data_IF_671933943205
#
_entry.id   IF_671933943205
#
_cell.length_a   1.000
_cell.length_b   1.000
_cell.length_c   1.000
_cell.angle_alpha   90.00
_cell.angle_beta   90.00
_cell.angle_gamma   90.00
#
_symmetry.space_group_name_H-M   'P 1'
#
loop_
_entity.id
_entity.type
_entity.pdbx_description
1 polymer ?
#
# COMPACT_ATOMS: atom_id res chain seq x y z
N UNK A 1 -11.55 -8.55 27.80
CA UNK A 1 -12.95 -8.30 27.57
C UNK A 1 -13.34 -10.15 27.15
N UNK A 2 -14.30 -10.90 27.68
CA UNK A 2 -14.66 -11.69 27.55
C UNK A 2 -14.90 -12.49 26.02
N UNK A 3 -14.54 -13.28 25.68
CA UNK A 3 -14.81 -14.54 24.26
C UNK A 3 -16.63 -14.24 23.96
N UNK A 4 -17.17 -13.85 22.73
CA UNK A 4 -18.41 -14.56 22.82
C UNK A 4 -18.99 -15.34 22.85
N UNK A 5 -20.24 -15.48 23.31
CA UNK A 5 -20.51 -16.98 23.19
C UNK A 5 -20.93 -17.31 21.87
N UNK A 6 -21.31 -18.52 22.09
CA UNK A 6 -22.16 -19.31 20.59
C UNK A 6 -22.92 -18.58 20.34
N UNK A 7 -23.93 -18.31 21.33
CA UNK A 7 -25.35 -17.33 20.39
C UNK A 7 -25.29 -15.83 20.01
N UNK A 8 -23.93 -15.30 20.41
CA UNK A 8 -23.64 -14.19 20.05
C UNK A 8 -22.89 -14.39 19.00
N UNK A 9 -22.12 -15.17 18.87
CA UNK A 9 -21.20 -15.80 17.28
C UNK A 9 -22.09 -15.62 16.29
N UNK A 10 -23.54 -16.68 16.72
CA UNK A 10 -23.82 -16.55 15.32
C UNK A 10 -25.15 -15.77 15.20
N UNK A 11 -25.57 -14.77 15.67
CA UNK A 11 -25.78 -13.71 15.45
C UNK A 11 -25.44 -12.47 15.11
N UNK A 12 -24.30 -12.15 15.14
CA UNK A 12 -23.22 -11.43 14.76
C UNK A 12 -23.12 -12.25 13.12
N UNK A 13 -23.04 -13.36 13.22
CA UNK A 13 -22.34 -13.77 11.26
C UNK A 13 -23.87 -13.77 10.73
N UNK A 14 -25.05 -13.76 11.39
CA UNK A 14 -26.35 -13.90 10.81
C UNK A 14 -26.57 -12.20 10.47
N UNK A 15 -26.20 -11.46 11.66
CA UNK A 15 -26.59 -9.56 10.76
C UNK A 15 -25.81 -9.64 9.93
N UNK A 16 -24.34 -9.93 9.95
CA UNK A 16 -23.28 -9.59 8.40
C UNK A 16 -24.28 -9.72 7.37
N UNK A 17 -24.23 -11.27 7.34
CA UNK A 17 -24.52 -11.54 6.55
C UNK A 17 -25.83 -11.23 5.50
N UNK A 18 -27.15 -10.98 6.42
CA UNK A 18 -27.85 -10.56 6.33
C UNK A 18 -27.93 -9.48 5.77
N UNK A 19 -27.26 -8.62 6.25
CA UNK A 19 -27.22 -6.82 6.12
C UNK A 19 -26.53 -6.71 4.47
N UNK A 20 -25.51 -7.92 4.58
CA UNK A 20 -24.99 -7.88 3.09
C UNK A 20 -26.07 -8.23 2.02
N UNK A 21 -26.31 -9.32 2.25
CA UNK A 21 -27.12 -9.67 1.29
C UNK A 21 -28.57 -8.55 0.84
N UNK A 22 -29.22 -7.89 1.83
CA UNK A 22 -29.82 -6.88 1.71
C UNK A 22 -29.60 -6.04 0.91
N UNK A 23 -28.29 -5.21 1.19
CA UNK A 23 -27.68 -3.95 0.29
C UNK A 23 -27.17 -4.35 -1.00
N UNK A 24 -27.17 -5.71 -1.27
CA UNK A 24 -27.03 -6.68 -2.21
C UNK A 24 -28.04 -6.42 -3.22
N UNK A 25 -29.25 -6.90 -2.58
CA UNK A 25 -30.43 -6.72 -3.64
C UNK A 25 -30.85 -5.31 -3.47
N UNK A 26 -30.63 -4.25 -2.93
CA UNK A 26 -30.95 -2.69 -3.06
C UNK A 26 -30.16 -2.19 -3.93
N UNK A 27 -29.16 -3.01 -4.75
CA UNK A 27 -28.42 -2.02 -5.38
C UNK A 27 -27.48 -1.26 -4.90
N UNK A 28 -27.42 -1.20 -3.19
CA UNK A 28 -26.66 0.10 -2.24
C UNK A 28 -25.10 -1.03 -2.31
N UNK A 29 -24.43 -0.21 -2.55
CA UNK A 29 -22.88 -0.38 -1.73
C UNK A 29 -22.61 0.22 -0.67
N UNK A 30 -22.68 -0.57 0.00
CA UNK A 30 -22.19 -0.43 1.64
C UNK A 30 -20.77 -1.54 2.31
N UNK A 31 -20.14 -1.46 2.58
CA UNK A 31 -18.93 -2.25 2.81
C UNK A 31 -19.25 -2.32 4.50
N UNK A 32 -18.87 -0.91 4.82
CA UNK A 32 -19.26 -0.60 6.90
C UNK A 32 -20.17 -1.16 7.57
N UNK A 33 -21.34 -0.66 6.76
CA UNK A 33 -22.55 -1.94 7.08
C UNK A 33 -23.04 -2.97 7.91
N UNK A 34 -22.20 -4.39 7.09
CA UNK A 34 -22.70 -5.30 7.76
C UNK A 34 -21.81 -5.42 8.65
N UNK A 35 -20.58 -4.53 8.81
CA UNK A 35 -19.43 -5.22 9.72
C UNK A 35 -19.81 -4.30 11.07
N UNK A 36 -20.78 -3.38 11.34
CA UNK A 36 -21.57 -2.67 12.20
C UNK A 36 -22.34 -3.38 12.71
N UNK A 37 -23.44 -3.56 12.15
CA UNK A 37 -24.55 -4.94 12.28
C UNK A 37 -24.04 -6.20 13.04
N UNK A 38 -22.71 -6.27 12.31
CA UNK A 38 -22.42 -7.74 13.39
C UNK A 38 -21.79 -7.23 14.66
N UNK A 39 -20.83 -6.36 14.91
CA UNK A 39 -20.39 -5.49 15.91
C UNK A 39 -21.58 -5.23 16.99
N UNK A 40 -22.89 -5.45 16.99
CA UNK A 40 -24.15 -4.83 17.56
C UNK A 40 -24.34 -6.50 18.55
N UNK A 41 -24.19 -7.12 18.11
CA UNK A 41 -24.05 -8.77 18.91
C UNK A 41 -22.75 -9.22 19.69
N UNK A 42 -21.85 -8.78 19.14
CA UNK A 42 -20.53 -9.28 19.87
C UNK A 42 -19.27 -8.00 19.16
N UNK A 43 -19.31 -7.29 20.04
CA UNK A 43 -17.93 -6.48 19.80
C UNK A 43 -16.59 -6.85 19.42
N UNK A 44 -16.36 -8.09 19.71
CA UNK A 44 -15.14 -8.62 19.18
C UNK A 44 -15.57 -9.57 18.02
N UNK A 45 -16.40 -9.71 17.73
CA UNK A 45 -17.01 -10.82 16.52
C UNK A 45 -15.74 -10.80 15.39
N UNK A 46 -14.82 -9.96 15.31
CA UNK A 46 -13.33 -10.22 14.31
C UNK A 46 -12.31 -10.94 15.26
N UNK A 47 -12.04 -11.03 16.11
CA UNK A 47 -10.82 -12.05 16.99
C UNK A 47 -11.88 -13.51 16.61
N UNK A 48 -12.97 -13.37 16.82
CA UNK A 48 -13.59 -15.11 16.42
C UNK A 48 -13.34 -15.43 15.11
N UNK A 49 -13.73 -14.67 14.09
CA UNK A 49 -14.04 -14.78 13.18
C UNK A 49 -12.83 -14.89 11.86
N UNK A 50 -11.38 -14.48 12.86
CA UNK A 50 -10.07 -14.49 12.31
C UNK A 50 -9.40 -15.82 12.94
N UNK A 51 -9.64 -16.30 13.71
CA UNK A 51 -9.11 -17.24 14.81
C UNK A 51 -8.41 -18.22 13.82
N UNK A 52 -7.00 -18.87 13.97
CA UNK A 52 -6.95 -19.57 12.71
C UNK A 52 -6.21 -19.20 11.55
N UNK A 53 -6.73 -17.91 10.77
CA UNK A 53 -5.91 -17.64 10.09
C UNK A 53 -4.74 -17.18 9.97
N UNK A 54 -3.63 -17.28 9.13
CA UNK A 54 -2.37 -16.56 8.76
C UNK A 54 -2.75 -15.27 7.99
N UNK A 55 -2.17 -13.98 8.44
CA UNK A 55 -2.87 -12.72 8.22
C UNK A 55 -1.85 -11.92 7.66
N UNK A 56 -1.90 -11.27 6.42
CA UNK A 56 -0.46 -10.08 5.99
C UNK A 56 -1.79 -8.91 6.14
N UNK A 57 -1.24 -7.86 6.85
CA UNK A 57 -1.98 -6.25 7.07
C UNK A 57 -0.93 -5.53 6.09
N UNK A 58 -1.45 -5.01 5.42
CA UNK A 58 -1.17 -3.89 4.61
C UNK A 58 -1.49 -2.25 4.73
N UNK A 59 -0.55 -1.59 5.22
CA UNK A 59 -0.78 0.05 5.55
C UNK A 59 -0.38 1.15 5.30
N UNK A 60 -0.29 2.17 5.50
CA UNK A 60 0.99 3.34 4.91
C UNK A 60 -0.24 3.91 3.63
N UNK A 61 0.28 5.18 3.55
CA UNK A 61 -0.47 6.00 2.78
C UNK A 61 -0.76 5.71 1.20
N UNK A 62 0.31 5.59 0.15
CA UNK A 62 -0.25 5.08 -0.98
C UNK A 62 0.32 3.96 -1.30
N UNK A 63 0.00 3.20 -2.14
CA UNK A 63 0.38 1.48 -2.46
C UNK A 63 -1.03 0.65 -1.55
N UNK A 64 -1.41 1.12 -0.62
CA UNK A 64 -2.25 -0.19 -0.02
C UNK A 64 -2.79 -1.14 -0.78
N UNK A 65 -3.84 -0.91 -1.53
CA UNK A 65 -4.46 -1.66 -2.24
C UNK A 65 -3.83 -2.12 -3.53
N UNK A 66 -2.69 -1.58 -3.88
CA UNK A 66 -1.75 -2.42 -5.47
C UNK A 66 -0.94 -3.11 -4.34
N UNK A 67 -0.51 -3.24 -3.44
CA UNK A 67 0.38 -4.28 -2.36
C UNK A 67 -0.29 -5.33 -2.19
N UNK A 68 -1.31 -5.04 -1.34
CA UNK A 68 -2.28 -6.36 -1.30
C UNK A 68 -2.94 -7.16 -2.44
N UNK A 69 -3.14 -6.40 -3.56
CA UNK A 69 -3.31 -6.89 -4.35
C UNK A 69 -2.27 -8.14 -5.60
N UNK A 70 -1.10 -7.43 -5.22
CA UNK A 70 -0.26 -8.16 -5.73
C UNK A 70 0.07 -9.29 -4.57
N UNK A 71 0.31 -9.49 -3.23
CA UNK A 71 0.04 -10.30 -2.50
C UNK A 71 -1.29 -11.05 -2.52
N UNK A 72 -2.58 -11.15 -2.71
CA UNK A 72 -3.62 -11.41 -3.13
C UNK A 72 -3.61 -12.05 -4.46
N UNK A 73 -2.81 -11.92 -5.17
CA UNK A 73 -2.91 -12.85 -6.85
C UNK A 73 -1.36 -13.59 -6.79
N UNK A 74 -0.49 -13.67 -5.81
CA UNK A 74 0.75 -14.06 -6.02
C UNK A 74 0.40 -15.87 -5.14
N UNK A 75 -1.18 -15.20 -4.02
CA UNK A 75 -1.17 -16.50 -3.07
C UNK A 75 -2.17 -17.54 -3.66
N UNK A 76 -2.71 -16.63 -4.57
CA UNK A 76 -4.27 -17.41 -5.40
C UNK A 76 -2.90 -18.13 -6.93
N UNK A 77 -2.42 -17.58 -7.49
CA UNK A 77 -1.54 -18.35 -8.14
C UNK A 77 -0.85 -19.01 -7.40
N UNK A 78 -0.24 -19.63 -6.84
CA UNK A 78 -0.05 -20.48 -5.65
C UNK A 78 -1.00 -21.58 -5.21
N UNK A 79 -2.49 -21.50 -5.92
CA UNK A 79 -2.96 -22.67 -5.12
C UNK A 79 -3.38 -21.96 -4.02
N UNK A 80 -3.61 -21.22 -3.27
CA UNK A 80 -4.11 -21.11 -1.67
C UNK A 80 -5.26 -19.80 -1.97
N UNK A 81 -6.34 -20.54 -1.50
CA UNK A 81 -7.44 -19.61 -0.98
C UNK A 81 -7.33 -18.57 -0.04
N UNK A 82 -7.36 -17.18 -0.55
CA UNK A 82 -6.72 -15.99 -0.02
C UNK A 82 -8.46 -15.53 -0.01
N UNK A 83 -8.61 -14.58 1.63
CA UNK A 83 -9.20 -13.54 1.57
C UNK A 83 -8.72 -12.41 1.49
N UNK A 84 -9.28 -11.17 0.83
CA UNK A 84 -8.98 -9.92 0.99
C UNK A 84 -10.24 -8.80 1.03
N UNK A 85 -10.02 -8.02 1.42
CA UNK A 85 -10.78 -6.62 1.58
C UNK A 85 -10.81 -6.14 0.57
N UNK A 86 -12.14 -5.70 -0.42
CA UNK A 86 -11.68 -5.47 -1.90
C UNK A 86 -12.57 -4.20 -1.44
N UNK A 87 -12.28 -3.14 -2.24
CA UNK A 87 -13.03 -2.26 -2.01
C UNK A 87 -12.84 -0.82 -1.47
N UNK A 88 -11.51 -0.64 -1.10
CA UNK A 88 -11.41 0.39 0.43
C UNK A 88 -12.26 0.22 1.71
N UNK A 89 -12.87 -0.97 1.65
CA UNK A 89 -13.05 -1.57 3.44
C UNK A 89 -12.22 -1.23 4.75
N UNK A 90 -11.02 -0.74 4.60
CA UNK A 90 -9.71 -0.77 5.56
C UNK A 90 -10.28 -0.25 6.87
N UNK A 91 -11.51 0.14 6.99
CA UNK A 91 -11.43 0.47 8.33
C UNK A 91 -11.96 -0.69 9.63
N UNK A 92 -11.74 -0.53 10.65
CA UNK A 92 -12.65 -1.91 11.32
C UNK A 92 -13.58 -2.16 11.08
N UNK A 93 -14.80 -1.79 10.62
CA UNK A 93 -16.16 -2.27 10.46
C UNK A 93 -15.93 -3.04 9.00
N UNK A 94 -15.57 -2.42 8.01
CA UNK A 94 -15.12 -2.81 6.45
C UNK A 94 -14.69 -4.22 6.77
N UNK A 95 -13.09 -4.18 7.42
CA UNK A 95 -12.37 -5.83 8.03
C UNK A 95 -13.43 -6.72 8.24
N UNK A 96 -14.29 -6.14 9.85
CA UNK A 96 -14.99 -6.95 10.75
C UNK A 96 -16.18 -7.43 9.47
N UNK A 97 -16.75 -6.97 8.54
CA UNK A 97 -17.40 -7.18 7.24
C UNK A 97 -16.93 -8.49 6.30
N UNK A 98 -15.83 -8.17 6.00
CA UNK A 98 -15.42 -9.03 5.01
C UNK A 98 -14.69 -10.71 5.57
N UNK A 99 -14.05 -10.31 6.88
CA UNK A 99 -13.90 -11.44 7.53
C UNK A 99 -14.80 -12.31 8.46
N UNK A 100 -15.79 -11.25 8.63
CA UNK A 100 -16.85 -12.55 9.39
C UNK A 100 -18.28 -12.78 8.30
N UNK A 101 -18.49 -12.02 7.10
CA UNK A 101 -19.07 -12.70 6.15
C UNK A 101 -18.50 -14.09 5.12
N UNK A 102 -16.88 -14.25 5.35
CA UNK A 102 -16.46 -15.13 4.61
C UNK A 102 -16.29 -16.34 5.74
N UNK A 103 -16.73 -16.19 7.49
CA UNK A 103 -16.64 -17.65 7.87
C UNK A 103 -18.28 -18.25 7.90
N UNK A 104 -17.70 -19.26 8.56
CA UNK A 104 -18.79 -20.25 9.05
C UNK A 104 -20.35 -19.50 10.01
N UNK A 105 -21.27 -20.13 10.17
CA UNK A 105 -22.49 -19.65 10.93
C UNK A 105 -21.89 -19.78 12.37
N UNK A 106 -20.63 -20.80 12.75
CA UNK A 106 -20.24 -20.98 13.70
C UNK A 106 -18.87 -19.67 14.18
N UNK A 107 -18.69 -19.31 13.03
CA UNK A 107 -17.32 -18.33 13.41
C UNK A 107 -16.19 -18.86 12.77
N UNK A 108 -16.20 -19.96 12.02
CA UNK A 108 -14.65 -20.94 11.85
C UNK A 108 -15.01 -19.76 10.20
N UNK A 109 -13.53 -19.30 10.35
CA UNK A 109 -13.24 -18.40 8.81
C UNK A 109 -13.04 -20.16 7.58
N UNK A 110 -13.18 -19.22 6.59
CA UNK A 110 -13.44 -20.51 5.25
C UNK A 110 -12.17 -20.62 4.68
N UNK A 111 -11.69 -19.71 4.94
CA UNK A 111 -9.84 -19.27 4.29
C UNK A 111 -8.91 -19.32 5.37
N UNK A 112 -8.18 -19.91 4.81
CA UNK A 112 -6.59 -20.19 5.78
C UNK A 112 -5.48 -18.66 5.93
N UNK A 113 -6.03 -18.29 4.05
CA UNK A 113 -4.56 -16.95 4.38
C UNK A 113 -5.76 -16.32 3.69
N UNK A 114 -5.17 -14.74 4.64
CA UNK A 114 -5.87 -13.23 4.28
C UNK A 114 -5.05 -12.09 4.11
N UNK A 115 -5.06 -11.43 3.42
CA UNK A 115 -4.49 -10.09 2.96
C UNK A 115 -5.46 -8.83 3.02
N UNK A 116 -4.95 -8.34 4.52
CA UNK A 116 -5.97 -6.91 4.91
C UNK A 116 -5.36 -5.94 4.62
N UNK A 117 -5.95 -5.16 3.53
CA UNK A 117 -5.65 -3.47 3.67
C UNK A 117 -6.39 -3.11 4.98
N UNK A 118 -5.71 -2.07 5.52
CA UNK A 118 -6.04 -1.55 7.04
C UNK A 118 -5.76 0.05 6.84
N UNK A 119 -6.12 0.95 7.36
CA UNK A 119 -6.18 2.66 7.30
C UNK A 119 -5.16 3.09 8.38
N UNK A 120 -4.64 3.57 8.22
CA UNK A 120 -3.38 3.77 9.21
C UNK A 120 -4.20 4.05 10.70
N UNK A 121 -5.08 5.12 10.72
CA UNK A 121 -5.48 5.43 11.84
C UNK A 121 -6.86 4.05 12.74
N UNK A 122 -7.34 2.73 11.43
CA UNK A 122 -7.55 2.02 12.32
C UNK A 122 -7.01 0.93 12.63
N UNK A 123 -5.33 1.18 12.04
CA UNK A 123 -4.64 -0.09 12.49
C UNK A 123 -4.50 -0.66 13.99
N UNK A 124 -4.55 0.53 14.68
CA UNK A 124 -4.53 0.34 16.61
C UNK A 124 -6.19 -0.51 17.09
N UNK A 125 -6.87 -0.85 16.04
CA UNK A 125 -8.19 -1.07 16.33
C UNK A 125 -8.42 -2.57 15.42
N UNK A 126 -7.90 -2.64 14.69
CA UNK A 126 -7.59 -3.88 13.58
C UNK A 126 -6.87 -5.14 14.38
N UNK A 127 -5.47 -4.65 14.33
CA UNK A 127 -4.17 -5.65 14.52
C UNK A 127 -5.07 -5.88 15.97
N UNK A 128 -5.16 -5.70 16.69
CA UNK A 128 -5.37 -6.85 18.71
C UNK A 128 -6.38 -7.80 17.72
N UNK A 129 -7.14 -7.46 17.17
CA UNK A 129 -8.57 -8.70 17.04
C UNK A 129 -8.14 -9.45 15.97
N UNK A 130 -6.98 -9.42 15.14
CA UNK A 130 -6.54 -10.49 14.04
C UNK A 130 -5.37 -11.10 13.89
N UNK A 131 -4.59 -10.55 14.98
CA UNK A 131 -3.47 -11.04 15.40
C UNK A 131 -1.97 -11.53 13.94
N UNK A 132 -1.88 -10.37 12.99
CA UNK A 132 -1.27 -10.90 11.89
C UNK A 132 0.47 -11.19 11.84
N UNK A 133 0.54 -11.98 11.36
CA UNK A 133 1.83 -12.77 11.32
C UNK A 133 3.07 -11.51 10.75
N UNK A 134 2.48 -11.05 9.70
CA UNK A 134 3.04 -9.54 8.65
C UNK A 134 2.35 -8.68 8.92
N UNK A 135 3.04 -7.36 8.92
CA UNK A 135 2.55 -5.64 9.26
C UNK A 135 3.30 -5.21 8.27
N UNK A 136 2.84 -4.83 6.63
CA UNK A 136 3.48 -4.29 5.76
C UNK A 136 3.19 -2.60 5.96
N UNK A 137 4.10 -1.79 5.98
CA UNK A 137 3.94 -0.12 5.90
C UNK A 137 4.34 0.43 4.28
N UNK A 138 4.04 0.50 3.68
CA UNK A 138 4.26 1.09 2.42
C UNK A 138 5.00 2.20 1.98
N UNK A 139 5.00 3.17 3.05
CA UNK A 139 5.36 4.84 3.00
C UNK A 139 4.11 5.48 3.31
N UNK A 140 4.55 7.24 4.24
CA UNK A 140 3.64 8.05 5.21
C UNK A 140 3.91 9.13 4.28
N UNK A 141 3.24 9.51 4.11
CA UNK A 141 3.17 11.06 2.89
C UNK A 141 1.93 12.05 3.73
N UNK A 142 1.80 13.57 3.63
CA UNK A 142 1.06 13.92 3.77
C UNK A 142 -0.20 13.79 3.05
N UNK A 143 -1.53 12.95 3.58
CA UNK A 143 -2.94 12.72 3.00
C UNK A 143 -3.37 14.21 3.36
N UNK A 144 -4.78 13.79 2.91
CA UNK A 144 -6.17 15.07 3.47
C UNK A 144 -5.82 15.39 4.31
N UNK A 145 -5.59 16.32 4.74
CA UNK A 145 -5.59 17.28 6.17
C UNK A 145 -6.81 16.97 7.15
N UNK A 146 -7.93 16.85 6.40
CA UNK A 146 -9.39 16.86 6.87
C UNK A 146 -9.29 15.40 7.86
N UNK A 147 -8.58 14.53 7.14
CA UNK A 147 -9.01 13.15 7.96
C UNK A 147 -8.09 12.69 9.49
N UNK A 148 -6.65 13.19 9.00
CA UNK A 148 -5.81 12.44 9.72
C UNK A 148 -4.76 14.07 10.10
N UNK A 149 -4.65 14.96 9.83
CA UNK A 149 -4.34 16.21 10.64
C UNK A 149 -2.34 16.20 10.11
N UNK A 150 -1.37 16.21 10.64
CA UNK A 150 0.22 16.42 10.02
C UNK A 150 0.08 14.79 9.81
N UNK A 151 1.22 14.91 9.21
CA UNK A 151 1.68 13.43 8.46
C UNK A 151 2.22 12.53 10.22
N UNK A 152 2.90 13.77 10.93
CA UNK A 152 3.59 12.81 12.29
C UNK A 152 2.21 12.27 13.44
N UNK A 153 0.58 12.86 13.14
CA UNK A 153 -0.44 12.28 13.49
C UNK A 153 -0.23 10.64 12.85
N UNK A 154 -0.07 10.82 12.03
CA UNK A 154 -0.44 9.59 11.22
C UNK A 154 0.67 8.32 11.44
N UNK A 155 2.20 8.55 11.54
CA UNK A 155 3.30 7.86 11.96
C UNK A 155 2.74 7.61 13.31
N UNK A 156 2.47 7.96 14.36
CA UNK A 156 2.12 7.81 15.25
C UNK A 156 0.85 6.75 15.93
N UNK A 157 -0.08 7.08 15.12
CA UNK A 157 -1.15 6.10 14.84
C UNK A 157 -0.80 4.32 14.77
N UNK A 158 -0.07 4.87 12.94
CA UNK A 158 0.64 3.45 12.97
C UNK A 158 1.29 2.66 14.12
N UNK A 159 2.53 3.50 14.48
CA UNK A 159 2.92 3.18 15.64
C UNK A 159 2.37 2.30 17.10
N UNK A 160 1.44 3.28 17.61
CA UNK A 160 -0.02 2.54 18.46
C UNK A 160 -0.48 0.99 18.04
N UNK A 161 -0.29 1.09 16.39
CA UNK A 161 -1.19 0.12 16.35
C UNK A 161 0.05 -1.70 15.79
N UNK A 162 1.34 -0.89 15.85
CA UNK A 162 2.53 -1.95 15.70
C UNK A 162 2.71 -2.60 17.25
N UNK A 163 2.82 -1.69 18.25
CA UNK A 163 2.65 -1.72 19.59
C UNK A 163 1.65 -3.17 20.09
N UNK A 164 0.43 -2.86 19.51
CA UNK A 164 -0.74 -3.87 19.65
C UNK A 164 -0.16 -5.70 18.95
N UNK A 165 0.61 -5.53 18.39
CA UNK A 165 0.94 -6.79 17.83
C UNK A 165 2.50 -7.15 17.72
N UNK A 166 3.30 -7.38 19.02
CA UNK A 166 4.76 -7.37 19.13
C UNK A 166 5.37 -8.67 18.30
N UNK A 167 4.26 -9.81 18.46
CA UNK A 167 4.66 -10.82 17.31
C UNK A 167 4.70 -10.96 16.26
N UNK A 168 3.86 -9.76 15.27
CA UNK A 168 4.52 -9.86 13.87
C UNK A 168 5.88 -9.17 13.20
N UNK A 169 5.94 -9.73 12.40
CA UNK A 169 7.33 -9.45 11.66
C UNK A 169 6.97 -8.20 10.81
N UNK A 170 7.96 -6.80 11.01
CA UNK A 170 6.96 -5.45 10.05
C UNK A 170 8.45 -5.83 8.94
N UNK A 171 7.61 -5.29 7.56
CA UNK A 171 8.22 -5.27 6.46
C UNK A 171 7.83 -3.73 6.17
N UNK A 172 8.96 -3.04 6.44
CA UNK A 172 9.26 -1.49 6.27
C UNK A 172 10.14 -1.02 5.29
N UNK A 173 9.49 0.39 4.19
CA UNK A 173 10.16 0.81 3.84
C UNK A 173 11.55 0.94 4.29
N UNK A 174 12.94 1.03 3.78
CA UNK A 174 13.58 1.58 4.41
C UNK A 174 13.76 3.12 3.69
N UNK A 175 13.68 3.29 2.59
CA UNK A 175 13.70 5.04 1.95
C UNK A 175 12.88 5.77 2.36
N UNK A 176 12.16 5.62 3.24
CA UNK A 176 11.29 6.41 4.15
C UNK A 176 11.31 6.41 5.32
N UNK A 177 12.21 8.07 5.82
CA UNK A 177 12.71 8.27 6.99
C UNK A 177 11.56 7.86 8.26
N UNK A 178 9.98 8.23 7.68
CA UNK A 178 8.80 8.15 9.04
C UNK A 178 8.75 6.58 9.25
N UNK A 179 8.72 6.23 7.96
CA UNK A 179 8.42 4.43 8.34
C UNK A 179 9.77 3.97 8.68
N UNK A 180 10.92 4.10 8.27
CA UNK A 180 12.38 3.53 9.38
C UNK A 180 12.05 3.79 10.99
N UNK A 181 11.50 4.66 10.98
CA UNK A 181 11.04 5.50 12.68
C UNK A 181 9.97 4.38 13.59
N UNK A 182 9.93 3.49 12.68
CA UNK A 182 8.39 3.05 13.16
C UNK A 182 9.37 1.64 13.95
N UNK A 183 10.39 1.21 13.43
CA UNK A 183 11.03 0.42 13.78
C UNK A 183 11.92 0.18 15.40
N UNK A 184 11.76 1.96 15.69
CA UNK A 184 12.40 2.48 17.17
C UNK A 184 11.88 2.25 18.22
N UNK A 185 12.23 1.13 19.05
CA UNK A 185 11.57 1.13 20.80
C UNK A 185 10.15 -0.03 20.28
N UNK A 186 10.38 -0.79 19.42
CA UNK A 186 9.22 -2.09 19.16
C UNK A 186 10.22 -3.02 19.01
N UNK A 187 9.62 -4.42 19.80
CA UNK A 187 10.32 -5.33 20.13
C UNK A 187 10.46 -6.56 18.48
N UNK A 188 9.60 -6.21 17.81
CA UNK A 188 9.00 -6.72 16.32
C UNK A 188 10.24 -7.32 15.77
N UNK A 189 10.50 -8.03 14.96
CA UNK A 189 11.31 -8.37 13.71
C UNK A 189 11.23 -7.73 12.54
N UNK A 190 12.01 -6.46 12.15
CA UNK A 190 11.98 -5.91 11.12
C UNK A 190 12.70 -6.60 9.93
N UNK A 191 12.31 -6.45 8.68
CA UNK A 191 12.65 -6.76 7.19
C UNK A 191 12.37 -5.59 6.90
N UNK A 192 13.66 -5.13 6.19
CA UNK A 192 13.62 -3.59 5.03
C UNK A 192 13.43 -4.29 3.69
N UNK A 193 13.26 -3.06 3.09
CA UNK A 193 12.76 -3.20 1.53
C UNK A 193 13.22 -1.59 0.75
N UNK A 194 13.71 -2.12 -0.17
CA UNK A 194 13.93 -0.47 -1.28
C UNK A 194 14.31 -0.39 -2.32
N UNK A 195 14.95 0.79 -2.61
CA UNK A 195 15.34 0.97 -4.25
C UNK A 195 17.06 1.43 -3.44
N UNK A 196 17.99 0.49 -4.38
CA UNK A 196 19.20 1.08 -3.80
C UNK A 196 19.98 1.42 -4.92
N UNK A 197 19.04 2.08 -5.81
CA UNK A 197 19.17 3.18 -6.99
C UNK A 197 18.61 4.30 -7.19
N UNK A 198 19.25 5.06 -7.98
CA UNK A 198 18.85 6.30 -7.53
C UNK A 198 17.57 6.18 -8.60
N UNK A 199 16.43 7.30 -9.20
CA UNK A 199 15.52 7.08 -9.93
C UNK A 199 15.32 8.09 -10.86
N UNK A 200 15.58 8.40 -11.75
CA UNK A 200 15.72 9.81 -12.76
C UNK A 200 16.91 10.83 -12.57
N UNK A 201 16.74 12.15 -12.80
CA UNK A 201 17.37 13.02 -12.53
C UNK A 201 17.49 13.51 -11.25
N UNK A 202 18.04 13.96 -10.58
CA UNK A 202 17.96 14.40 -8.62
C UNK A 202 17.46 16.12 -9.39
N UNK A 203 16.03 16.29 -9.03
CA UNK A 203 15.76 17.22 -9.10
C UNK A 203 15.49 17.85 -7.19
N UNK A 204 16.14 18.70 -6.80
CA UNK A 204 15.47 18.99 -5.14
C UNK A 204 14.19 18.86 -5.49
N UNK A 205 13.79 18.28 -4.57
CA UNK A 205 12.09 17.87 -4.65
C UNK A 205 11.86 18.79 -3.74
N UNK A 206 11.21 20.32 -4.00
CA UNK A 206 10.85 21.27 -3.04
C UNK A 206 9.62 20.67 -1.88
N UNK A 207 9.23 19.53 -2.28
CA UNK A 207 8.12 18.79 -1.27
C UNK A 207 8.58 18.00 -0.58
N UNK A 208 8.91 18.13 0.54
CA UNK A 208 9.06 16.94 1.11
C UNK A 208 8.63 16.64 2.74
N UNK A 209 7.81 16.02 2.98
CA UNK A 209 7.11 15.91 3.68
C UNK A 209 7.51 15.31 5.07
N UNK A 210 8.91 15.10 4.64
CA UNK A 210 10.30 14.25 6.01
C UNK A 210 11.20 14.95 5.62
N UNK A 211 11.50 16.47 5.98
CA UNK A 211 12.55 17.13 5.85
C UNK A 211 13.66 17.04 6.96
N UNK A 212 13.09 16.99 8.30
CA UNK A 212 13.79 17.21 9.25
C UNK A 212 14.31 15.80 10.07
N UNK A 213 15.28 15.56 10.34
CA UNK A 213 15.39 14.60 11.26
C UNK A 213 14.12 14.36 12.48
N UNK A 214 13.78 12.94 12.92
CA UNK A 214 12.92 12.72 13.42
C UNK A 214 13.44 12.56 15.06
N UNK A 215 14.89 12.50 15.03
CA UNK A 215 15.40 12.03 16.18
C UNK A 215 15.73 13.64 16.96
N UNK A 216 16.37 14.49 15.90
CA UNK A 216 17.23 15.55 16.37
C UNK A 216 16.52 16.88 15.77
N UNK A 217 15.87 16.76 14.99
CA UNK A 217 15.13 17.96 13.77
C UNK A 217 16.68 18.91 13.57
N UNK A 218 17.62 18.47 12.69
CA UNK A 218 18.05 18.46 11.90
C UNK A 218 18.13 18.19 10.57
N UNK A 219 17.63 18.75 9.61
CA UNK A 219 17.90 18.54 7.98
C UNK A 219 18.38 17.28 7.83
N UNK A 220 17.47 16.49 6.69
CA UNK A 220 18.15 15.32 5.84
C UNK A 220 19.28 15.80 5.02
N UNK A 221 20.19 15.05 4.96
CA UNK A 221 20.69 14.47 3.37
C UNK A 221 20.71 13.36 2.80
N UNK A 222 20.78 13.62 1.62
CA UNK A 222 20.48 11.79 0.95
C UNK A 222 22.16 11.77 0.12
N UNK A 223 22.07 10.76 0.32
CA UNK A 223 23.22 9.96 -1.27
C UNK A 223 22.68 10.00 -2.42
N UNK A 224 21.13 9.69 -2.71
CA UNK A 224 20.54 9.54 -3.80
C UNK A 224 19.24 9.85 -3.20
N UNK A 225 18.51 10.09 -4.81
CA UNK A 225 16.65 10.31 -4.07
C UNK A 225 16.11 9.32 -5.14
N UNK A 226 14.65 9.01 -4.82
CA UNK A 226 13.84 7.86 -5.67
C UNK A 226 12.70 9.27 -5.95
N UNK A 227 12.07 9.50 -5.33
CA UNK A 227 10.86 10.36 -5.20
C UNK A 227 10.33 10.99 -4.07
N UNK A 228 10.32 12.15 -3.81
CA UNK A 228 10.02 13.33 -3.13
C UNK A 228 10.80 12.99 -1.64
N UNK A 229 10.39 12.38 -0.26
CA UNK A 229 11.65 12.41 0.60
C UNK A 229 11.75 11.05 1.21
N UNK A 230 11.66 10.29 -0.28
CA UNK A 230 12.26 8.50 -0.47
C UNK A 230 14.02 8.69 -0.87
N UNK A 231 14.67 8.02 -0.38
CA UNK A 231 15.68 7.56 -0.74
C UNK A 231 16.52 7.29 0.23
N UNK A 232 17.72 7.41 0.01
CA UNK A 232 19.09 7.12 0.93
C UNK A 232 19.44 8.33 1.43
N UNK A 233 18.56 8.19 3.03
CA UNK A 233 18.92 9.48 3.95
C UNK A 233 19.54 9.23 4.60
N UNK A 234 20.00 10.38 5.64
CA UNK A 234 21.11 9.98 6.23
C UNK A 234 21.11 11.73 6.95
N UNK A 235 21.17 11.75 8.57
CA UNK A 235 21.02 12.80 9.20
C UNK A 235 22.84 13.22 9.70
N UNK A 236 23.15 14.43 9.52
CA UNK A 236 24.48 14.94 9.36
C UNK A 236 24.89 14.53 11.04
N UNK A 237 24.10 15.11 12.40
CA UNK A 237 23.64 15.66 13.27
C UNK A 237 24.00 14.73 14.27
N UNK A 238 22.62 13.47 14.16
CA UNK A 238 22.96 12.31 15.04
C UNK A 238 22.86 11.04 14.36
N UNK A 239 23.46 10.95 12.91
CA UNK A 239 24.07 9.54 12.40
C UNK A 239 22.44 8.57 12.21
N UNK A 240 21.11 9.51 12.48
CA UNK A 240 20.20 8.64 12.19
C UNK A 240 19.99 8.36 10.26
N UNK A 241 19.93 7.41 9.95
CA UNK A 241 20.44 6.83 8.58
C UNK A 241 19.15 5.68 8.07
N UNK A 242 18.77 5.60 6.70
CA UNK A 242 18.57 4.71 5.92
C UNK A 242 19.11 3.43 6.44
N UNK A 243 18.36 2.48 6.46
CA UNK A 243 18.45 1.02 6.79
C UNK A 243 19.09 -0.08 5.69
N UNK A 244 19.95 -1.26 5.82
CA UNK A 244 19.96 -1.80 4.88
C UNK A 244 19.32 -2.45 4.32
N UNK A 245 18.57 -2.61 3.38
CA UNK A 245 17.29 -3.30 2.38
C UNK A 245 17.59 -4.88 2.53
N UNK A 246 16.86 -5.61 3.13
CA UNK A 246 17.09 -7.35 2.17
C UNK A 246 16.29 -7.32 0.86
N UNK A 247 15.06 -7.13 1.34
CA UNK A 247 14.72 -6.75 -0.20
C UNK A 247 15.09 -5.45 -0.79
N UNK A 248 16.18 -5.48 -2.12
CA UNK A 248 16.30 -4.33 -2.67
C UNK A 248 16.00 -4.20 -4.19
N UNK A 249 15.46 -3.18 -4.68
CA UNK A 249 15.43 -3.28 -6.44
C UNK A 249 16.81 -2.13 -6.30
N UNK A 250 17.86 -3.27 -7.19
CA UNK A 250 19.32 -2.48 -7.16
C UNK A 250 19.35 -1.65 -8.36
N UNK A 251 18.31 -2.20 -9.74
CA UNK A 251 18.54 -1.47 -10.77
C UNK A 251 17.27 -1.58 -11.81
N UNK A 252 16.69 -0.96 -12.27
CA UNK A 252 15.23 -0.29 -13.29
C UNK A 252 15.83 -0.47 -14.68
N UNK A 253 16.11 -1.14 -15.37
CA UNK A 253 16.39 -1.28 -16.94
C UNK A 253 15.49 -0.41 -17.63
N UNK A 254 14.51 -1.03 -17.33
CA UNK A 254 13.15 -0.04 -18.37
C UNK A 254 11.40 0.11 -17.32
N UNK A 255 11.05 1.30 -17.55
CA UNK A 255 9.96 1.16 -17.33
C UNK A 255 8.95 1.52 -18.34
N UNK A 256 7.65 1.03 -18.80
CA UNK A 256 7.14 1.37 -19.88
C UNK A 256 5.97 1.10 -20.08
N UNK A 257 4.79 1.80 -20.74
CA UNK A 257 3.28 1.79 -20.42
C UNK A 257 2.84 -0.16 -20.00
N UNK A 258 3.43 -1.13 -20.66
CA UNK A 258 2.91 -2.24 -20.05
C UNK A 258 3.62 -2.55 -18.67
N UNK A 259 4.68 -1.71 -18.33
CA UNK A 259 5.19 -2.23 -17.13
C UNK A 259 6.56 -2.01 -16.76
N UNK A 260 7.30 -2.89 -15.61
CA UNK A 260 8.24 -2.80 -15.56
C UNK A 260 9.48 -3.84 -15.30
N UNK A 261 10.56 -3.77 -15.58
CA UNK A 261 11.72 -4.72 -15.41
C UNK A 261 12.57 -4.18 -14.56
N UNK A 262 12.70 -4.79 -13.29
CA UNK A 262 13.84 -4.40 -12.62
C UNK A 262 14.60 -5.62 -12.38
N UNK A 263 16.42 -5.26 -11.68
CA UNK A 263 16.98 -6.29 -10.92
C UNK A 263 16.74 -6.14 -9.48
N UNK A 264 16.20 -7.44 -9.17
CA UNK A 264 15.93 -7.40 -7.65
C UNK A 264 16.89 -8.11 -6.50
N UNK A 265 17.61 -7.90 -5.84
CA UNK A 265 18.19 -8.58 -4.88
C UNK A 265 17.73 -9.07 -3.14
N UNK A 266 17.35 -10.48 -2.74
CA UNK A 266 16.76 -10.52 -1.79
C UNK A 266 17.81 -11.17 -0.85
N UNK A 267 17.94 -10.89 0.24
CA UNK A 267 18.79 -11.22 1.47
C UNK A 267 18.08 -11.85 2.45
N UNK A 268 17.27 -13.20 2.34
CA UNK A 268 16.53 -14.14 2.96
C UNK A 268 17.35 -14.52 4.45
N UNK A 269 17.06 -13.86 5.34
CA UNK A 269 17.13 -14.88 6.76
C UNK A 269 16.66 -16.19 6.18
N UNK A 270 17.40 -17.01 6.68
CA UNK A 270 16.74 -19.08 6.82
C UNK A 270 15.50 -18.75 6.60
N UNK A 271 14.41 -18.16 6.50
CA UNK A 271 13.04 -18.64 5.95
C UNK A 271 12.71 -20.20 5.63
N UNK A 272 12.90 -21.37 6.12
CA UNK A 272 12.37 -22.37 5.55
C UNK A 272 14.16 -22.83 4.47
N UNK A 273 13.67 -24.00 3.93
CA UNK A 273 14.71 -24.75 3.62
C UNK A 273 15.74 -24.57 2.26
N UNK A 274 15.40 -23.20 1.56
CA UNK A 274 16.52 -22.36 1.04
C UNK A 274 17.74 -22.02 1.58
N UNK A 275 19.07 -22.74 1.10
CA UNK A 275 20.09 -22.68 1.18
C UNK A 275 21.11 -21.23 0.81
N UNK A 276 20.48 -20.65 0.72
CA UNK A 276 21.41 -19.58 -0.41
C UNK A 276 20.90 -18.22 0.41
N UNK A 277 22.11 -17.39 1.02
CA UNK A 277 22.07 -16.08 1.86
C UNK A 277 21.55 -15.41 1.10
N UNK A 278 21.76 -15.27 0.08
CA UNK A 278 21.65 -13.85 -0.96
C UNK A 278 21.00 -14.22 -2.54
N UNK A 279 20.28 -13.99 -3.22
CA UNK A 279 19.95 -13.87 -4.66
C UNK A 279 19.49 -12.68 -5.51
N UNK A 280 20.20 -12.30 -6.36
CA UNK A 280 19.75 -11.67 -7.83
C UNK A 280 18.98 -12.05 -8.79
N UNK A 281 17.71 -11.41 -8.95
CA UNK A 281 16.92 -11.84 -9.78
C UNK A 281 16.62 -10.50 -11.44
N UNK A 282 16.25 -10.82 -12.36
CA UNK A 282 15.60 -10.24 -12.95
C UNK A 282 14.31 -10.40 -12.68
N UNK A 283 13.03 -9.38 -12.96
CA UNK A 283 11.58 -9.12 -12.02
C UNK A 283 10.91 -8.69 -13.03
N UNK A 284 9.81 -9.14 -14.02
CA UNK A 284 9.07 -8.17 -14.69
C UNK A 284 7.91 -7.66 -13.94
N UNK A 285 7.58 -6.71 -13.86
CA UNK A 285 6.08 -6.13 -13.03
C UNK A 285 5.02 -5.45 -14.18
N UNK A 286 3.96 -5.84 -14.04
CA UNK A 286 3.18 -5.67 -14.76
C UNK A 286 2.29 -4.46 -15.20
N UNK A 287 2.65 -3.82 -13.66
CA UNK A 287 2.47 -2.34 -13.77
C UNK A 287 3.43 -1.09 -13.63
N UNK A 288 3.66 -0.19 -14.48
CA UNK A 288 4.28 0.73 -14.45
C UNK A 288 4.35 1.87 -13.50
N UNK A 289 5.44 2.79 -13.72
CA UNK A 289 5.69 3.58 -12.68
C UNK A 289 6.61 3.53 -11.36
N UNK A 290 7.21 4.49 -11.10
CA UNK A 290 8.40 3.77 -9.81
C UNK A 290 7.62 3.42 -8.64
N UNK A 291 6.31 4.34 -7.98
CA UNK A 291 5.80 3.75 -7.12
C UNK A 291 5.35 2.36 -7.18
N UNK A 292 4.95 2.01 -8.18
CA UNK A 292 4.59 0.18 -8.22
C UNK A 292 5.86 -0.41 -7.92
N UNK A 293 6.94 0.13 -8.50
CA UNK A 293 8.33 -0.86 -8.04
C UNK A 293 8.40 -1.02 -6.68
N UNK A 294 8.17 0.08 -5.83
CA UNK A 294 8.37 -0.32 -4.59
C UNK A 294 6.80 -1.12 -3.99
N UNK A 295 5.86 -0.70 -4.88
CA UNK A 295 4.76 -1.75 -4.37
C UNK A 295 4.91 -3.36 -4.23
N UNK A 296 5.68 -3.63 -5.27
CA UNK A 296 6.40 -5.06 -5.82
C UNK A 296 7.18 -4.94 -4.72
N UNK A 297 8.47 -4.55 -4.17
CA UNK A 297 9.50 -4.61 -3.32
C UNK A 297 8.70 -5.16 -2.15
N UNK A 298 7.60 -4.23 -1.92
CA UNK A 298 6.57 -4.45 -0.45
C UNK A 298 6.52 -5.71 -0.43
N UNK A 299 5.58 -6.03 -1.27
CA UNK A 299 4.82 -7.52 -1.39
C UNK A 299 5.68 -8.35 -1.62
N UNK A 300 6.76 -8.62 -2.35
CA UNK A 300 7.95 -9.85 -2.49
C UNK A 300 8.57 -9.85 -0.77
N UNK A 301 9.17 -8.64 0.12
CA UNK A 301 9.34 -8.52 1.24
C UNK A 301 7.99 -9.48 2.04
N UNK A 302 6.73 -9.28 2.16
CA UNK A 302 5.83 -9.37 3.36
C UNK A 302 5.18 -10.86 2.77
N UNK A 303 5.79 -11.17 1.43
CA UNK A 303 5.40 -12.68 0.70
C UNK A 303 6.49 -14.13 1.34
N UNK A 304 7.85 -13.23 1.64
CA UNK A 304 8.86 -13.81 2.17
C UNK A 304 8.88 -14.11 3.37
N UNK A 305 9.09 -12.66 4.22
CA UNK A 305 8.70 -12.74 5.98
C UNK A 305 7.62 -13.45 5.85
N UNK A 306 6.20 -13.83 5.26
CA UNK A 306 5.12 -14.87 5.63
C UNK A 306 5.68 -15.94 5.72
N UNK A 307 6.62 -16.45 4.90
CA UNK A 307 7.33 -17.74 5.21
C UNK A 307 6.86 -18.52 3.79
N UNK A 308 6.62 -17.92 2.84
CA UNK A 308 6.45 -18.22 1.11
C UNK A 308 7.26 -18.69 0.70
N UNK A 309 7.69 -19.37 -0.36
CA UNK A 309 8.80 -18.94 -1.39
C UNK A 309 8.74 -17.63 -2.25
N UNK A 310 10.26 -17.37 -2.83
CA UNK A 310 10.00 -16.15 -3.22
C UNK A 310 9.76 -16.18 -4.61
N UNK A 311 10.05 -17.54 -5.18
CA UNK A 311 9.91 -17.28 -6.50
C UNK A 311 8.28 -17.86 -7.24
N UNK A 312 7.10 -18.23 -6.34
CA UNK A 312 6.10 -18.24 -6.63
C UNK A 312 5.05 -16.46 -6.51
N UNK A 313 6.29 -15.56 -5.71
CA UNK A 313 5.01 -13.95 -6.03
C UNK A 313 6.23 -13.66 -7.16
N UNK A 314 7.46 -13.61 -7.16
CA UNK A 314 8.09 -13.59 -8.85
C UNK A 314 7.86 -13.67 -9.78
N UNK A 315 7.28 -14.73 -10.00
CA UNK A 315 6.49 -15.33 -11.17
C UNK A 315 5.03 -14.25 -11.56
N UNK A 316 4.30 -14.59 -10.38
CA UNK A 316 3.24 -14.02 -10.49
C UNK A 316 3.01 -12.31 -10.40
N UNK A 317 4.21 -11.51 -10.57
CA UNK A 317 4.15 -9.93 -10.11
C UNK A 317 3.88 -9.45 -12.34
N UNK A 318 3.99 -10.19 -12.73
CA UNK A 318 4.26 -10.07 -14.64
C UNK A 318 2.52 -9.83 -14.76
N UNK A 319 1.83 -10.52 -14.12
CA UNK A 319 0.40 -10.66 -14.43
C UNK A 319 -0.21 -10.01 -13.63
N UNK A 320 0.30 -9.52 -12.68
CA UNK A 320 -0.47 -8.17 -11.70
C UNK A 320 -1.25 -7.08 -12.65
N UNK A 321 -2.66 -7.20 -12.65
CA UNK A 321 -3.19 -5.88 -13.56
C UNK A 321 -3.68 -4.62 -12.71
N UNK A 322 -3.54 -3.50 -13.23
CA UNK A 322 -4.08 -2.55 -12.25
C UNK A 322 -5.79 -2.59 -12.19
N UNK A 323 -6.55 -1.67 -11.44
CA UNK A 323 -7.86 -1.89 -11.30
C UNK A 323 -8.72 -0.80 -11.07
N UNK A 324 -9.49 -0.24 -10.52
CA UNK A 324 -10.33 0.81 -9.79
C UNK A 324 -9.33 2.26 -9.95
N UNK A 325 -9.27 2.63 -10.96
CA UNK A 325 -8.56 3.56 -11.46
C UNK A 325 -7.25 3.75 -10.88
N UNK A 326 -6.75 2.54 -10.66
CA UNK A 326 -4.94 2.78 -10.35
C UNK A 326 -3.91 1.99 -11.26
N UNK A 327 -3.90 2.84 -12.21
CA UNK A 327 -3.10 2.98 -13.92
C UNK A 327 -4.21 1.90 -15.19
N UNK A 328 -5.74 2.09 -14.43
CA UNK A 328 -6.54 1.10 -15.36
C UNK A 328 -6.25 1.56 -16.40
N UNK A 329 -6.39 0.54 -17.78
CA UNK A 329 -6.24 0.96 -19.30
C UNK A 329 -7.64 0.17 -19.70
N UNK A 330 -8.56 0.79 -20.89
CA UNK A 330 -9.55 0.45 -21.28
C UNK A 330 -10.10 1.04 -22.61
N UNK A 331 -10.36 0.50 -23.42
CA UNK A 331 -10.82 1.12 -24.98
C UNK A 331 -12.11 2.03 -24.62
N UNK A 332 -12.23 3.17 -25.38
CA UNK A 332 -13.20 4.06 -25.38
C UNK A 332 -13.45 4.26 -27.49
N UNK A 333 -14.28 3.25 -27.73
CA UNK A 333 -13.56 3.11 -29.56
C UNK A 333 -12.61 2.95 -30.06
N UNK A 334 -11.76 3.90 -30.56
CA UNK A 334 -10.19 3.72 -31.21
C UNK A 334 -9.81 4.23 -30.05
N UNK A 335 -9.59 4.73 -29.13
CA UNK A 335 -9.10 5.42 -28.14
C UNK A 335 -8.61 4.72 -27.09
N UNK A 336 -7.26 4.35 -26.76
CA UNK A 336 -6.45 3.59 -25.39
C UNK A 336 -6.72 4.87 -24.68
N UNK A 337 -7.71 4.77 -23.24
CA UNK A 337 -7.66 5.18 -21.95
C UNK A 337 -7.09 5.04 -20.53
N UNK A 338 -6.41 5.33 -20.22
CA UNK A 338 -6.11 4.88 -19.03
C UNK A 338 -5.90 6.13 -17.60
N UNK A 339 -6.42 5.59 -16.74
CA UNK A 339 -6.78 6.28 -15.74
C UNK A 339 -6.24 6.00 -14.79
N UNK A 340 -5.81 7.38 -13.60
CA UNK A 340 -4.64 7.17 -13.26
C UNK A 340 -5.42 8.16 -11.72
N UNK A 341 -6.04 7.51 -10.26
CA UNK A 341 -6.45 7.96 -9.55
C UNK A 341 -5.24 8.65 -8.76
N UNK A 342 -5.13 10.06 -8.30
CA UNK A 342 -4.33 10.35 -7.45
C UNK A 342 -4.91 11.08 -6.44
N UNK A 343 -4.68 11.67 -4.93
CA UNK A 343 -5.19 12.05 -3.86
C UNK A 343 -4.06 12.96 -3.17
N UNK A 344 -3.19 13.21 -3.77
CA UNK A 344 -2.05 13.87 -2.74
C UNK A 344 -0.80 14.29 -3.76
N UNK A 345 -0.02 15.20 -3.18
CA UNK A 345 0.69 15.76 -4.21
C UNK A 345 2.14 14.65 -4.62
N UNK A 346 2.64 13.79 -3.55
CA UNK A 346 3.44 12.60 -4.00
C UNK A 346 2.74 11.93 -4.76
N UNK A 347 1.71 11.45 -4.87
CA UNK A 347 0.89 10.55 -6.08
C UNK A 347 0.85 11.26 -6.85
N UNK A 348 0.49 12.57 -7.24
CA UNK A 348 0.06 13.44 -8.45
C UNK A 348 1.43 13.21 -9.22
N UNK A 349 2.56 14.02 -8.37
CA UNK A 349 3.96 14.28 -9.22
C UNK A 349 4.56 13.01 -9.97
N UNK A 350 4.28 11.50 -9.26
CA UNK A 350 4.51 10.42 -9.46
C UNK A 350 3.74 10.12 -10.98
N UNK A 351 2.64 10.05 -10.86
CA UNK A 351 1.56 10.25 -12.08
C UNK A 351 2.26 11.66 -13.25
N UNK A 352 2.09 12.31 -12.90
CA UNK A 352 2.72 14.06 -13.83
C UNK A 352 3.89 13.26 -14.23
N UNK A 353 4.96 12.59 -13.33
CA UNK A 353 6.37 12.08 -14.01
C UNK A 353 6.47 10.54 -14.93
N UNK A 354 5.15 9.87 -14.63
CA UNK A 354 5.16 8.68 -15.77
C UNK A 354 4.41 8.93 -16.82
N UNK A 355 3.85 10.16 -16.37
CA UNK A 355 2.78 10.79 -18.00
C UNK A 355 4.25 11.11 -18.91
N UNK A 356 4.69 11.89 -18.12
CA UNK A 356 6.02 12.68 -18.99
C UNK A 356 7.24 12.00 -19.67
N UNK A 357 7.30 11.02 -18.80
CA UNK A 357 7.76 9.87 -19.46
C UNK A 357 7.42 9.13 -20.92
N UNK A 358 6.28 8.82 -21.32
CA UNK A 358 5.79 8.46 -22.14
C UNK A 358 6.19 8.52 -23.54
N UNK A 359 6.47 8.17 -24.20
CA UNK A 359 7.13 8.64 -25.38
C UNK A 359 5.97 8.44 -26.93
N UNK A 360 5.15 8.06 -26.55
CA UNK A 360 3.74 8.08 -27.55
C UNK A 360 2.87 9.68 -27.15
N UNK A 361 2.15 10.17 -27.76
CA UNK A 361 1.22 11.27 -28.08
C UNK A 361 0.13 10.92 -27.20
N UNK A 362 -0.50 11.80 -25.70
CA UNK A 362 -1.49 11.57 -25.54
C UNK A 362 -2.21 12.98 -25.51
N UNK A 363 -3.19 12.74 -25.12
CA UNK A 363 -4.11 14.07 -24.61
C UNK A 363 -4.30 13.56 -22.59
N UNK A 364 -3.97 14.71 -21.55
CA UNK A 364 -4.38 14.81 -20.52
C UNK A 364 -5.62 15.16 -19.88
N UNK A 365 -6.40 15.10 -19.16
CA UNK A 365 -7.51 15.41 -18.77
C UNK A 365 -7.25 15.45 -17.49
N UNK A 366 -7.40 16.03 -16.71
CA UNK A 366 -7.07 16.32 -14.68
C UNK A 366 -8.46 16.63 -14.58
N UNK A 367 -9.13 15.85 -13.85
CA UNK A 367 -10.38 15.74 -12.70
C UNK A 367 -10.37 16.06 -11.43
N UNK A 368 -10.38 16.96 -11.01
CA UNK A 368 -10.51 17.51 -9.46
C UNK A 368 -11.82 17.09 -8.95
N UNK A 369 -12.07 16.32 -7.66
CA UNK A 369 -13.20 16.48 -6.78
C UNK A 369 -13.03 16.28 -5.82
N UNK A 370 -14.48 17.37 -4.90
CA UNK A 370 -14.23 17.86 -3.98
C UNK A 370 -15.25 17.07 -3.23
N UNK A 371 -15.75 16.26 -3.71
CA UNK A 371 -16.97 15.60 -2.75
C UNK A 371 -16.94 15.10 -1.51
N UNK A 372 -17.31 15.04 -0.63
CA UNK A 372 -17.11 14.14 0.97
C UNK A 372 -16.37 12.70 1.12
N UNK A 373 -16.44 11.72 0.28
CA UNK A 373 -15.51 11.06 0.24
C UNK A 373 -14.61 11.00 -0.28
N UNK A 374 -13.81 11.83 -0.82
CA UNK A 374 -12.31 12.23 -1.51
C UNK A 374 -12.04 13.37 -0.34
N UNK A 375 -12.49 14.19 0.46
CA UNK A 375 -12.17 15.16 1.35
C UNK A 375 -12.37 16.32 0.70
N UNK A 376 -12.57 17.62 1.77
CA UNK A 376 -12.82 18.56 1.26
C UNK A 376 -11.67 19.52 0.70
N UNK A 377 -10.58 19.17 0.89
CA UNK A 377 -9.46 19.75 0.95
C UNK A 377 -8.59 19.55 -0.37
N UNK A 378 -9.15 20.45 -1.60
CA UNK A 378 -8.45 19.82 -2.71
C UNK A 378 -6.97 21.15 -2.81
N UNK A 379 -6.81 22.17 -1.74
CA UNK A 379 -5.29 22.59 -1.72
C UNK A 379 -4.23 21.96 -1.77
N UNK A 380 -4.18 20.63 -2.17
CA UNK A 380 -2.72 20.43 -2.32
C UNK A 380 -2.67 20.10 -3.77
N UNK A 381 -3.61 20.31 -4.63
CA UNK A 381 -3.15 20.40 -5.99
C UNK A 381 -2.03 21.57 -6.80
N UNK A 382 -1.58 23.01 -5.28
CA UNK A 382 -1.24 23.47 -5.86
C UNK A 382 0.24 23.28 -5.67
N UNK A 383 0.37 22.13 -4.93
CA UNK A 383 1.82 21.36 -4.20
C UNK A 383 2.14 20.26 -5.57
N UNK A 384 1.49 20.62 -7.29
CA UNK A 384 1.49 19.66 -8.10
C UNK A 384 2.40 19.85 -8.95
N UNK A 385 3.55 19.22 -9.70
CA UNK A 385 4.46 20.16 -10.42
C UNK A 385 4.14 19.38 -11.98
N UNK A 386 2.63 20.50 -11.99
CA UNK A 386 2.43 20.34 -13.93
C UNK A 386 3.53 20.46 -14.87
N UNK A 387 4.43 21.22 -14.65
CA UNK A 387 5.33 22.16 -15.39
C UNK A 387 5.90 21.09 -15.83
N UNK A 388 5.94 19.55 -15.47
CA UNK A 388 7.47 18.77 -16.19
C UNK A 388 6.52 18.08 -17.37
N UNK A 389 5.30 17.96 -17.46
CA UNK A 389 4.36 17.50 -18.53
C UNK A 389 4.62 18.66 -19.80
N UNK A 390 4.31 19.73 -19.03
CA UNK A 390 4.20 20.97 -20.01
C UNK A 390 5.40 21.22 -20.95
N UNK A 391 6.67 21.14 -20.08
CA UNK A 391 7.87 21.39 -20.43
C UNK A 391 8.59 20.77 -21.68
N UNK A 392 7.92 19.24 -21.43
CA UNK A 392 8.12 17.93 -22.11
C UNK A 392 7.79 18.65 -24.22
N UNK A 393 6.31 19.23 -23.64
CA UNK A 393 5.84 19.73 -24.99
C UNK A 393 6.21 20.37 -25.63
N UNK A 394 6.72 21.25 -25.32
CA UNK A 394 7.66 22.59 -25.41
C UNK A 394 8.89 22.65 -26.52
N UNK A 395 9.51 21.08 -26.24
CA UNK A 395 10.73 20.43 -27.16
C UNK A 395 10.51 20.09 -28.39
N UNK A 396 8.88 20.17 -28.83
CA UNK A 396 8.39 19.15 -29.96
C UNK A 396 7.68 20.96 -30.64
N UNK A 397 7.96 21.29 -31.93
CA UNK A 397 8.02 21.67 -32.64
C UNK A 397 6.27 22.56 -33.23
N UNK A 398 5.28 21.49 -32.34
CA UNK A 398 3.52 21.79 -33.15
C UNK A 398 3.27 22.20 -31.75
N UNK A 399 2.37 23.39 -31.68
CA UNK A 399 1.74 23.97 -30.73
C UNK A 399 0.30 23.38 -30.38
N UNK A 400 0.80 22.45 -29.37
CA UNK A 400 -0.23 21.30 -28.26
C UNK A 400 -1.04 22.90 -27.55
N UNK A 401 -2.18 22.95 -27.78
CA UNK A 401 -3.37 23.73 -27.03
C UNK A 401 -3.86 23.46 -26.00
N UNK A 402 -3.44 23.45 -24.41
CA UNK A 402 -3.85 22.75 -23.24
C UNK A 402 -5.56 23.59 -23.02
N UNK A 403 -6.28 22.47 -23.14
CA UNK A 403 -7.75 23.34 -22.87
C UNK A 403 -7.95 22.87 -21.32
N UNK A 404 -8.07 23.67 -20.33
CA UNK A 404 -8.40 23.97 -19.84
C UNK A 404 -10.49 24.05 -19.27
N UNK A 405 -11.15 23.16 -19.21
CA UNK A 405 -12.28 23.11 -19.11
C UNK A 405 -13.00 23.36 -18.03
#
# INVERSE_FOLDING_TARGET
MSKPNQLQTVLSVAACKGTRGLLRVTGRGGTALPGKAARVFAKDILEVTSSGMEIIVVTGTNGKTTTSRMLEHALTAAGHECLANKSGANLLSGVTAEITCNATWTGKPKTHYAVIECDEGALKQVVPLIHPKVIVVTNLFRDQLDRYGEVMHTVEQVRMGIQKAPEATLCLNADDSLVASLALDVPNKVVWYGLDTPVGEQKDADISDAKYCIRCGTPYQYHYHTYAHLGGFYCPSCGYHREKTQVAVTAIPKISADGSLVSMRMELPAFGSCPEKSRTCEVRIGLPAVYNIYNAAAAVCAYTAFGLPADEILLSLADVRSSFGRMETFRVGENRVQMILVKNPAGCNQALAYVASLEEDFNLVFCLNDRTADGHDISWIWDADYEQVIARKQGSDEEHAIKVM
#
